data_IF_460859129720
#
_entry.id   IF_460859129720
#
_cell.length_a   1.000
_cell.length_b   1.000
_cell.length_c   1.000
_cell.angle_alpha   90.00
_cell.angle_beta   90.00
_cell.angle_gamma   90.00
#
_symmetry.space_group_name_H-M   'P 1'
#
loop_
_entity.id
_entity.type
_entity.pdbx_description
1 polymer ?
#
# COMPACT_ATOMS: atom_id res chain seq x y z
N UNK A 1 -9.28 6.01 21.44
CA UNK A 1 -10.14 6.46 20.21
C UNK A 1 -8.60 5.87 18.45
N UNK A 2 -9.61 4.99 18.05
CA UNK A 2 -8.74 4.34 16.53
C UNK A 2 -8.55 5.55 15.66
N UNK A 3 -7.76 5.90 15.78
CA UNK A 3 -7.19 6.59 14.85
C UNK A 3 -7.67 6.16 13.31
N UNK A 4 -9.37 6.35 12.85
CA UNK A 4 -9.54 6.36 11.35
C UNK A 4 -8.36 6.89 10.04
N UNK A 5 -7.73 5.96 9.09
CA UNK A 5 -7.18 6.75 8.09
C UNK A 5 -8.40 7.94 7.56
N UNK A 6 -7.84 8.88 7.13
CA UNK A 6 -9.24 10.19 6.31
C UNK A 6 -9.36 9.35 5.15
N UNK A 7 -9.03 8.65 4.63
CA UNK A 7 -9.45 7.76 3.48
C UNK A 7 -10.07 6.53 3.39
N UNK A 8 -10.67 6.05 4.14
CA UNK A 8 -11.51 4.63 4.72
C UNK A 8 -12.92 4.46 4.00
N UNK A 9 -12.99 5.67 3.41
CA UNK A 9 -14.49 5.36 2.66
C UNK A 9 -14.57 6.08 1.40
N UNK A 10 -13.67 7.15 1.16
CA UNK A 10 -13.72 7.76 -0.46
C UNK A 10 -13.40 6.91 -1.76
N UNK A 11 -14.04 6.82 -2.40
CA UNK A 11 -13.95 6.74 -4.09
C UNK A 11 -12.43 6.51 -4.19
N UNK A 12 -11.93 5.69 -5.13
CA UNK A 12 -10.82 5.53 -5.77
C UNK A 12 -10.70 6.44 -6.99
N UNK A 13 -9.61 7.94 -6.78
CA UNK A 13 -9.70 8.60 -8.27
C UNK A 13 -8.81 8.01 -8.80
N UNK A 14 -8.96 8.23 -10.44
CA UNK A 14 -8.02 7.15 -11.28
C UNK A 14 -6.48 8.01 -11.28
N UNK A 15 -6.26 9.03 -10.48
CA UNK A 15 -5.06 9.32 -10.28
C UNK A 15 -4.21 8.64 -9.08
N UNK A 16 -5.21 8.69 -7.75
CA UNK A 16 -4.75 7.76 -6.89
C UNK A 16 -4.57 6.48 -6.92
N UNK A 17 -4.98 5.42 -8.29
CA UNK A 17 -4.97 4.14 -8.55
C UNK A 17 -3.60 4.06 -9.69
N UNK A 18 -3.25 5.55 -10.64
CA UNK A 18 -1.93 5.46 -11.10
C UNK A 18 -0.84 6.03 -10.30
N UNK A 19 -1.27 6.52 -8.96
CA UNK A 19 -0.57 6.23 -8.18
C UNK A 19 0.53 5.36 -7.18
N UNK A 20 -1.06 4.44 -6.79
CA UNK A 20 -0.56 2.72 -6.82
C UNK A 20 0.11 2.01 -7.82
N UNK A 21 -0.19 2.24 -8.75
CA UNK A 21 1.06 1.90 -10.03
C UNK A 21 2.07 1.98 -9.95
N UNK A 22 2.29 3.40 -9.92
CA UNK A 22 3.86 4.17 -9.93
C UNK A 22 4.58 3.83 -8.95
N UNK A 23 4.05 3.62 -7.74
CA UNK A 23 4.32 2.85 -6.51
C UNK A 23 4.81 1.27 -6.51
N UNK A 24 3.72 0.30 -7.02
CA UNK A 24 4.20 -0.71 -7.13
C UNK A 24 5.59 -1.17 -7.78
N UNK A 25 5.36 -0.70 -9.15
CA UNK A 25 6.22 -0.72 -9.97
C UNK A 25 7.82 -0.08 -9.98
N UNK A 26 7.95 0.38 -8.73
CA UNK A 26 9.47 1.21 -8.04
C UNK A 26 10.04 0.04 -7.36
N UNK A 27 8.74 -1.42 -6.71
CA UNK A 27 8.83 -1.93 -5.48
C UNK A 27 8.87 -1.59 -4.42
N UNK A 28 8.10 -0.82 -4.13
CA UNK A 28 7.53 -0.33 -2.91
C UNK A 28 6.97 -1.27 -2.24
N UNK A 29 7.42 -1.06 -0.67
CA UNK A 29 6.43 -2.50 0.08
C UNK A 29 5.15 -1.69 0.38
N UNK A 30 4.06 -2.58 0.28
CA UNK A 30 2.46 -2.22 0.59
C UNK A 30 2.69 -1.14 1.76
N UNK A 31 3.16 -1.49 2.78
CA UNK A 31 2.81 -0.74 4.63
C UNK A 31 3.44 0.85 4.01
N UNK A 32 4.54 1.06 2.93
CA UNK A 32 4.74 2.19 3.00
C UNK A 32 3.98 3.12 1.74
N UNK A 33 3.84 2.22 0.66
CA UNK A 33 2.42 2.95 -0.34
C UNK A 33 1.11 3.00 0.50
N UNK A 34 0.83 2.13 1.21
CA UNK A 34 -0.13 2.41 2.29
C UNK A 34 -0.02 3.62 3.26
N UNK A 35 0.88 4.00 3.94
CA UNK A 35 1.53 5.33 4.34
C UNK A 35 1.45 6.71 3.60
N UNK A 36 2.13 6.78 2.38
CA UNK A 36 2.14 7.44 1.37
C UNK A 36 1.02 8.00 1.12
N UNK A 37 0.08 7.15 0.76
CA UNK A 37 -1.17 7.45 0.20
C UNK A 37 -2.47 7.67 1.53
N UNK A 38 -1.62 8.00 2.64
CA UNK A 38 -2.64 7.56 4.08
C UNK A 38 -4.20 6.64 3.78
N UNK A 39 -3.47 5.56 3.49
CA UNK A 39 -5.28 3.91 3.49
C UNK A 39 -4.22 3.45 4.31
N UNK A 40 -5.31 2.35 4.60
CA UNK A 40 -4.45 1.10 4.95
C UNK A 40 -4.57 0.13 4.24
N UNK A 41 -3.20 -1.04 4.88
CA UNK A 41 -2.86 -2.15 4.01
C UNK A 41 -3.67 -2.60 3.60
N UNK A 42 -4.86 -3.25 4.00
CA UNK A 42 -5.94 -3.58 3.47
C UNK A 42 -6.93 -3.06 1.87
N UNK A 43 -7.05 -1.84 2.29
CA UNK A 43 -6.74 -0.98 1.31
C UNK A 43 -6.42 -0.85 0.07
N UNK A 44 -4.98 -1.01 0.25
CA UNK A 44 -4.04 -1.44 -1.03
C UNK A 44 -4.50 -2.55 -1.74
N UNK A 45 -4.18 -3.61 -0.94
CA UNK A 45 -4.23 -5.11 -1.14
C UNK A 45 -5.59 -5.27 -1.93
N UNK A 46 -6.76 -4.54 -1.65
CA UNK A 46 -8.31 -4.92 -2.05
C UNK A 46 -8.16 -3.86 -3.59
N UNK A 47 -8.13 -2.65 -3.53
CA UNK A 47 -7.49 -2.36 -5.16
C UNK A 47 -6.28 -2.88 -5.94
N UNK A 48 -5.28 -2.96 -5.34
CA UNK A 48 -4.47 -3.66 -6.26
C UNK A 48 -5.11 -4.64 -7.08
N UNK A 49 -5.91 -5.77 -6.24
CA UNK A 49 -6.25 -7.33 -7.03
C UNK A 49 -7.77 -6.52 -7.39
N UNK A 50 -8.06 -5.37 -7.26
CA UNK A 50 -9.19 -5.22 -8.16
C UNK A 50 -8.43 -4.37 -9.72
N UNK A 51 -7.22 -3.94 -9.08
CA UNK A 51 -7.23 -3.04 -11.03
C UNK A 51 -6.03 -4.10 -11.34
N UNK A 52 -5.57 -4.97 -11.03
CA UNK A 52 -4.75 -6.49 -11.51
C UNK A 52 -3.35 -6.28 -11.64
N UNK A 53 -3.15 -5.30 -10.24
CA UNK A 53 -1.89 -4.45 -9.97
C UNK A 53 -0.84 -5.47 -9.11
N UNK A 54 0.13 -6.30 -9.85
CA UNK A 54 1.04 -6.67 -8.99
C UNK A 54 1.45 -6.01 -7.91
N UNK A 55 1.68 -6.26 -6.37
CA UNK A 55 2.63 -5.71 -5.20
C UNK A 55 3.83 -6.73 -4.77
N UNK A 56 4.22 -7.45 -6.11
CA UNK A 56 5.31 -8.68 -5.75
C UNK A 56 6.85 -7.96 -6.84
N UNK A 57 7.83 -8.11 -6.70
CA UNK A 57 8.68 -9.16 -4.88
C UNK A 57 8.50 -8.40 -4.04
N UNK A 58 8.94 -8.97 -2.68
CA UNK A 58 9.08 -8.48 -1.84
C UNK A 58 10.41 -8.54 -1.67
N UNK A 59 11.62 -7.73 -2.40
CA UNK A 59 12.96 -7.46 -1.85
C UNK A 59 13.28 -6.77 -0.57
N UNK A 60 13.03 -7.56 0.50
CA UNK A 60 13.57 -7.07 2.15
C UNK A 60 12.52 -6.89 3.16
N UNK A 61 12.65 -7.79 4.19
CA UNK A 61 11.92 -6.97 5.41
C UNK A 61 13.43 -6.31 5.84
N UNK A 62 12.57 -5.22 6.29
CA UNK A 62 13.18 -4.05 7.02
C UNK A 62 14.08 -4.66 8.50
N UNK A 63 13.28 -5.39 8.85
CA UNK A 63 13.57 -5.87 10.21
C UNK A 63 14.82 -7.27 10.39
N UNK A 64 16.19 -7.03 10.28
CA UNK A 64 17.08 -8.30 11.25
C UNK A 64 16.68 -7.85 12.50
N UNK A 65 15.54 -8.56 13.07
CA UNK A 65 15.54 -8.89 14.47
C UNK A 65 16.29 -9.89 14.11
N UNK A 66 17.13 -9.38 14.89
CA UNK A 66 18.88 -10.03 16.10
C UNK A 66 17.89 -10.43 17.75
N UNK A 67 17.60 -11.71 17.82
CA UNK A 67 17.27 -11.94 18.61
C UNK A 67 18.40 -12.33 19.86
N UNK A 68 18.51 -11.14 20.48
CA UNK A 68 19.67 -11.59 21.74
C UNK A 68 19.45 -12.71 22.95
#
# INVERSE_FOLDING_TARGET
MVKTPRNQGGGWTPVQVQQLQNLADQNTPTRIIALKMARTPAAIYSKAAHEGISLKPTNQSPYNRRTK
#
